data_IF_673105962218
#
_entry.id   IF_673105962218
#
_cell.length_a   1.000
_cell.length_b   1.000
_cell.length_c   1.000
_cell.angle_alpha   90.00
_cell.angle_beta   90.00
_cell.angle_gamma   90.00
#
_symmetry.space_group_name_H-M   'P 1'
#
loop_
_entity.id
_entity.type
_entity.pdbx_description
1 polymer ?
#
# COMPACT_ATOMS: atom_id res chain seq x y z
N UNK A 1 -7.29 -9.00 18.84
CA UNK A 1 -7.38 -8.18 18.06
C UNK A 1 -6.26 -7.65 16.87
N UNK A 2 -7.26 -6.77 15.98
CA UNK A 2 -7.16 -6.85 14.93
C UNK A 2 -5.79 -5.28 14.96
N UNK A 3 -5.22 -5.84 14.31
CA UNK A 3 -3.60 -5.23 14.68
C UNK A 3 -3.79 -4.24 13.05
N UNK A 4 -4.21 -3.02 13.51
CA UNK A 4 -4.58 -1.60 12.38
C UNK A 4 -3.37 -0.52 12.65
N UNK A 5 -3.29 -0.45 11.41
CA UNK A 5 -1.88 0.71 11.16
C UNK A 5 -2.16 1.40 10.23
N UNK A 6 -1.23 2.91 10.72
CA UNK A 6 -1.14 3.76 9.64
C UNK A 6 -0.41 3.46 8.63
N UNK A 7 -1.24 3.20 7.15
CA UNK A 7 -1.00 3.19 5.87
C UNK A 7 0.04 4.22 5.32
N UNK A 8 0.19 5.18 5.92
CA UNK A 8 1.12 6.72 5.39
C UNK A 8 2.60 5.88 6.30
N UNK A 9 2.50 6.17 7.45
CA UNK A 9 3.57 6.41 8.55
C UNK A 9 3.93 4.89 9.04
N UNK A 10 3.47 3.76 9.01
CA UNK A 10 3.39 2.23 9.74
C UNK A 10 2.77 2.78 11.43
N UNK A 11 2.62 3.39 11.61
CA UNK A 11 2.27 3.31 13.36
C UNK A 11 1.01 2.21 13.16
N UNK A 12 1.53 1.49 14.46
CA UNK A 12 0.50 0.54 14.91
C UNK A 12 -0.67 1.93 15.66
N UNK A 13 -2.04 0.88 15.39
CA UNK A 13 -3.14 2.43 15.93
C UNK A 13 -3.82 1.45 16.79
N UNK A 14 -3.57 1.86 18.22
CA UNK A 14 -4.12 1.77 19.21
C UNK A 14 -5.90 1.86 19.09
N UNK A 15 -6.43 0.96 20.54
CA UNK A 15 -7.84 1.55 20.54
C UNK A 15 -8.41 2.50 20.57
N UNK A 16 -7.78 3.47 21.44
CA UNK A 16 -7.97 4.70 21.86
C UNK A 16 -7.76 5.95 20.52
N UNK A 17 -7.20 5.44 19.43
CA UNK A 17 -6.88 5.75 18.39
C UNK A 17 -8.01 5.92 17.30
N UNK A 18 -8.80 4.55 17.83
CA UNK A 18 -9.96 4.23 16.44
C UNK A 18 -11.28 5.13 16.76
N UNK A 19 -11.48 5.86 15.21
CA UNK A 19 -13.10 6.85 15.51
C UNK A 19 -13.86 6.24 15.11
N UNK A 20 -14.10 4.17 14.50
CA UNK A 20 -14.79 4.44 14.50
C UNK A 20 -14.65 3.01 13.38
N UNK A 21 -15.51 2.39 13.42
CA UNK A 21 -15.68 1.12 12.76
C UNK A 21 -16.76 0.78 11.50
N UNK A 22 -17.11 0.79 10.53
CA UNK A 22 -17.98 0.05 9.22
C UNK A 22 -18.01 -0.63 8.40
N UNK A 23 -19.57 -1.24 7.97
CA UNK A 23 -19.44 -2.31 6.65
C UNK A 23 -20.28 -1.57 5.78
N UNK A 24 -19.93 -2.54 4.35
CA UNK A 24 -20.52 -2.44 2.97
C UNK A 24 -21.46 -3.32 2.82
N UNK A 25 -22.58 -2.62 3.18
CA UNK A 25 -23.70 -3.54 2.92
C UNK A 25 -24.14 -3.66 1.49
N UNK A 26 -24.45 -2.39 0.98
CA UNK A 26 -24.80 -2.58 -0.45
C UNK A 26 -23.82 -3.49 -1.46
N UNK A 27 -24.65 -3.51 -2.46
CA UNK A 27 -23.60 -4.64 -3.68
C UNK A 27 -22.73 -3.57 -3.91
N UNK A 28 -21.41 -3.61 -3.57
CA UNK A 28 -20.35 -2.28 -3.93
C UNK A 28 -19.23 -3.01 -4.21
N UNK A 29 -19.74 -4.15 -5.46
CA UNK A 29 -18.42 -4.78 -6.37
C UNK A 29 -17.60 -5.77 -5.40
N UNK A 30 -15.94 -5.27 -5.31
CA UNK A 30 -15.08 -5.89 -4.32
C UNK A 30 -15.11 -5.70 -2.94
N UNK A 31 -15.99 -4.52 -2.86
CA UNK A 31 -16.11 -3.89 -1.53
C UNK A 31 -17.26 -4.54 -0.45
N UNK A 32 -18.37 -5.72 -1.68
CA UNK A 32 -19.31 -6.00 -0.79
C UNK A 32 -18.95 -7.23 0.33
N UNK A 33 -19.51 -6.87 1.65
CA UNK A 33 -18.88 -7.33 2.75
C UNK A 33 -17.76 -7.30 3.06
N UNK A 34 -17.21 -6.56 3.07
CA UNK A 34 -15.67 -5.92 3.75
C UNK A 34 -16.27 -4.93 4.85
N UNK A 35 -15.70 -4.54 5.64
CA UNK A 35 -15.42 -3.36 6.80
C UNK A 35 -14.59 -2.50 6.78
N UNK A 36 -14.65 -1.16 7.30
CA UNK A 36 -13.53 -0.53 7.31
C UNK A 36 -13.59 0.08 8.50
N UNK A 37 -11.94 0.93 9.40
CA UNK A 37 -11.48 1.35 10.67
C UNK A 37 -11.36 2.61 9.82
N UNK A 38 -11.98 3.74 10.53
CA UNK A 38 -11.15 5.15 10.91
C UNK A 38 -10.73 5.06 12.06
N UNK A 39 -9.51 6.08 11.51
CA UNK A 39 -8.59 6.09 13.08
C UNK A 39 -7.58 7.62 13.02
N UNK A 40 -6.97 8.09 14.33
CA UNK A 40 -6.41 9.01 13.96
C UNK A 40 -4.97 8.59 14.55
N UNK A 41 -3.60 9.15 13.20
CA UNK A 41 -2.72 8.20 13.64
C UNK A 41 -1.86 9.25 14.43
N UNK A 42 -1.42 8.63 15.65
CA UNK A 42 -0.85 9.62 16.29
C UNK A 42 0.88 10.29 15.86
N UNK A 43 1.17 9.17 14.84
CA UNK A 43 2.85 9.70 14.38
C UNK A 43 2.46 10.77 12.97
N UNK A 44 1.08 10.76 12.31
CA UNK A 44 0.78 11.84 11.21
C UNK A 44 -0.25 12.51 11.71
N UNK A 45 -0.58 12.92 13.07
CA UNK A 45 -1.64 13.57 13.81
C UNK A 45 -2.64 13.80 12.00
N UNK A 46 -3.06 12.78 12.08
CA UNK A 46 -4.78 13.05 10.90
C UNK A 46 -4.87 11.79 10.70
N UNK A 47 -6.36 11.84 10.81
CA UNK A 47 -7.52 11.01 10.76
C UNK A 47 -7.20 10.62 9.06
N UNK A 48 -7.45 9.28 9.02
CA UNK A 48 -7.70 8.41 8.27
C UNK A 48 -8.13 7.17 8.22
N UNK A 49 -8.51 6.24 7.47
CA UNK A 49 -9.05 4.93 7.45
C UNK A 49 -8.07 3.74 6.71
N UNK A 50 -9.12 2.89 6.97
CA UNK A 50 -8.38 1.25 6.37
C UNK A 50 -9.91 0.16 6.14
N UNK A 51 -9.75 -0.36 4.61
CA UNK A 51 -10.82 -1.38 4.61
C UNK A 51 -10.08 -2.44 4.82
N UNK A 52 -10.60 -3.41 5.74
CA UNK A 52 -10.45 -4.51 6.07
C UNK A 52 -11.79 -5.74 5.85
N UNK A 53 -11.08 -7.70 5.33
CA UNK A 53 -12.09 -8.16 5.08
C UNK A 53 -13.10 -8.44 6.81
N UNK A 54 -14.48 -8.62 6.47
CA UNK A 54 -15.09 -8.24 7.51
C UNK A 54 -15.35 -9.44 8.63
N UNK A 55 -14.97 -10.78 8.57
CA UNK A 55 -14.53 -11.68 9.10
C UNK A 55 -13.77 -11.32 10.59
N UNK A 56 -12.89 -10.34 10.59
CA UNK A 56 -12.67 -9.49 11.89
C UNK A 56 -13.08 -8.97 12.50
N UNK A 57 -14.29 -8.23 11.59
CA UNK A 57 -15.29 -6.88 12.76
C UNK A 57 -16.26 -8.03 13.51
N UNK A 58 -16.75 -8.98 13.08
CA UNK A 58 -17.71 -9.49 13.52
C UNK A 58 -17.59 -10.31 14.91
N UNK A 59 -16.15 -10.54 15.37
CA UNK A 59 -16.04 -11.13 16.61
C UNK A 59 -15.73 -10.31 17.45
N UNK A 60 -15.23 -9.09 17.32
CA UNK A 60 -15.11 -7.33 18.20
C UNK A 60 -15.93 -6.47 18.43
N UNK A 61 -16.23 -6.30 17.44
CA UNK A 61 -18.08 -5.60 17.75
C UNK A 61 -18.82 -6.53 18.78
N UNK A 62 -19.45 -7.57 18.97
CA UNK A 62 -19.74 -8.10 19.77
C UNK A 62 -19.16 -8.72 21.09
N UNK A 63 -17.59 -8.23 21.28
CA UNK A 63 -17.42 -8.51 22.22
C UNK A 63 -17.15 -6.94 23.35
N UNK A 64 -17.42 -6.33 22.50
CA UNK A 64 -16.69 -4.64 22.72
C UNK A 64 -18.01 -4.17 22.94
N UNK A 65 -19.12 -4.96 22.59
CA UNK A 65 -20.90 -3.93 23.31
C UNK A 65 -21.42 -4.61 24.58
N UNK A 66 -20.31 -5.80 25.30
CA UNK A 66 -20.82 -6.79 26.20
C UNK A 66 -20.14 -6.11 27.47
N UNK A 67 -19.31 -5.21 27.98
CA UNK A 67 -18.90 -4.63 29.04
C UNK A 67 -19.17 -2.98 28.75
N UNK A 68 -19.64 -2.79 30.03
CA UNK A 68 -19.78 -1.38 30.29
C UNK A 68 -18.81 -0.53 30.28
N UNK A 69 -18.42 0.40 29.50
CA UNK A 69 -17.32 1.54 29.52
C UNK A 69 -17.58 2.70 29.09
N UNK A 70 -17.79 3.82 28.88
CA UNK A 70 -18.86 4.92 28.09
C UNK A 70 -17.09 5.64 28.42
N UNK A 71 -16.88 5.13 27.14
CA UNK A 71 -15.57 6.12 26.17
C UNK A 71 -16.24 6.55 25.34
N UNK A 72 -16.94 7.75 25.47
CA UNK A 72 -17.84 8.39 24.54
C UNK A 72 -16.95 9.15 23.28
N UNK A 73 -17.69 8.02 22.26
CA UNK A 73 -16.96 9.00 21.10
C UNK A 73 -17.24 10.07 20.74
N UNK A 74 -16.39 11.08 21.26
CA UNK A 74 -17.05 13.08 20.92
C UNK A 74 -17.80 13.15 20.05
N UNK A 75 -18.87 13.48 20.62
CA UNK A 75 -20.02 14.05 19.28
C UNK A 75 -19.51 14.90 18.29
N UNK A 76 -18.54 15.76 18.81
CA UNK A 76 -18.08 16.37 17.34
C UNK A 76 -16.99 16.02 16.32
N UNK A 77 -16.69 14.88 17.22
CA UNK A 77 -15.61 13.97 15.72
C UNK A 77 -16.35 12.69 15.36
N UNK A 78 -17.70 12.67 15.85
CA UNK A 78 -18.81 11.79 15.23
C UNK A 78 -18.85 12.78 13.93
N UNK A 79 -19.85 14.16 14.54
CA UNK A 79 -20.13 15.58 13.44
C UNK A 79 -19.22 15.60 12.38
N UNK A 80 -17.95 15.76 13.07
CA UNK A 80 -16.73 15.94 11.51
C UNK A 80 -16.44 15.08 10.60
N UNK A 81 -17.33 13.71 10.65
CA UNK A 81 -16.94 12.59 10.40
C UNK A 81 -17.73 12.48 9.27
N UNK A 82 -19.07 12.49 10.27
CA UNK A 82 -20.30 12.43 9.48
C UNK A 82 -20.82 13.98 8.66
N UNK A 83 -19.62 15.35 8.61
CA UNK A 83 -19.49 16.39 7.68
C UNK A 83 -18.19 15.90 6.72
N UNK A 84 -17.52 15.43 7.07
CA UNK A 84 -16.43 14.94 5.79
C UNK A 84 -16.86 13.67 4.64
N UNK A 85 -18.48 12.64 5.41
CA UNK A 85 -19.15 12.28 4.56
C UNK A 85 -20.10 12.35 3.59
N UNK A 86 -20.58 14.05 4.00
CA UNK A 86 -21.67 14.45 3.93
C UNK A 86 -21.27 15.49 2.43
N UNK A 87 -20.09 15.86 2.66
CA UNK A 87 -18.85 16.35 1.42
C UNK A 87 -18.62 15.37 0.09
N UNK A 88 -19.11 13.63 0.36
CA UNK A 88 -18.86 12.83 -0.64
C UNK A 88 -19.94 12.30 -1.21
N UNK A 89 -20.95 13.26 -2.22
CA UNK A 89 -21.91 12.63 -3.00
C UNK A 89 -22.30 11.41 -3.52
N UNK A 90 -21.22 10.79 -3.99
CA UNK A 90 -21.06 9.61 -4.76
C UNK A 90 -20.06 8.56 -4.04
N UNK A 91 -20.61 7.01 -4.03
CA UNK A 91 -19.80 6.12 -3.68
C UNK A 91 -17.98 6.21 -4.40
N UNK A 92 -18.10 6.43 -5.47
CA UNK A 92 -16.90 6.64 -6.17
C UNK A 92 -15.58 7.89 -5.48
N UNK A 93 -16.40 8.63 -5.01
CA UNK A 93 -15.97 9.90 -4.60
C UNK A 93 -15.55 9.57 -2.80
N UNK A 94 -16.43 8.61 -2.23
CA UNK A 94 -15.86 7.57 -0.80
C UNK A 94 -14.88 7.06 -1.58
N UNK A 95 -14.96 6.16 -2.18
CA UNK A 95 -13.84 5.23 -2.36
C UNK A 95 -12.52 5.92 -2.99
N UNK A 96 -12.45 7.28 -3.64
CA UNK A 96 -11.24 7.53 -4.19
C UNK A 96 -10.80 8.13 -3.11
N UNK A 97 -11.54 8.56 -1.54
CA UNK A 97 -11.26 9.32 -0.21
C UNK A 97 -10.27 7.92 0.24
N UNK A 98 -10.99 6.64 0.08
CA UNK A 98 -10.77 5.38 0.68
C UNK A 98 -9.11 4.66 0.00
N UNK A 99 -9.50 5.07 -1.62
CA UNK A 99 -8.33 4.10 -2.18
C UNK A 99 -7.69 5.64 -2.48
N UNK A 100 -7.83 6.40 -1.26
CA UNK A 100 -6.72 7.63 -1.50
C UNK A 100 -5.11 7.54 -1.09
N UNK A 101 -4.78 6.27 -0.60
CA UNK A 101 -3.72 5.55 -0.89
C UNK A 101 -2.96 4.88 -2.00
N UNK A 102 -3.75 4.94 -2.97
CA UNK A 102 -3.61 5.80 -5.07
C UNK A 102 -3.86 6.86 -4.13
N UNK A 103 -2.57 7.62 -3.73
CA UNK A 103 -2.25 9.06 -3.88
C UNK A 103 -1.88 8.59 -5.78
N UNK A 104 -2.40 9.49 -6.62
CA UNK A 104 -1.75 10.23 -7.31
C UNK A 104 -0.93 11.50 -6.96
N UNK A 105 0.02 10.46 -6.41
CA UNK A 105 1.07 11.61 -5.95
C UNK A 105 0.92 11.91 -7.01
N UNK A 106 1.20 13.35 -7.47
CA UNK A 106 1.36 14.64 -8.41
C UNK A 106 1.96 14.05 -9.93
N UNK A 107 1.56 13.67 -10.48
CA UNK A 107 1.74 13.90 -12.50
C UNK A 107 3.48 14.65 -12.23
N UNK A 108 4.31 14.96 -11.11
CA UNK A 108 5.34 16.00 -10.50
C UNK A 108 6.43 15.03 -10.51
N UNK A 109 6.68 13.79 -10.42
CA UNK A 109 8.24 13.07 -11.11
C UNK A 109 8.19 13.57 -12.38
N UNK A 110 8.21 14.77 -12.42
CA UNK A 110 8.84 15.16 -14.18
C UNK A 110 10.28 14.78 -14.51
N UNK A 111 10.43 14.14 -13.81
CA UNK A 111 12.13 13.34 -14.13
C UNK A 111 11.88 11.71 -14.17
N UNK A 112 12.27 11.44 -15.18
CA UNK A 112 12.53 9.78 -15.67
C UNK A 112 13.54 9.09 -14.77
N UNK A 113 13.38 7.48 -14.22
CA UNK A 113 13.82 7.10 -13.38
C UNK A 113 14.76 6.76 -14.25
N UNK A 114 16.51 6.75 -13.90
CA UNK A 114 17.23 6.37 -14.65
C UNK A 114 18.80 5.69 -13.78
N UNK A 115 18.47 5.52 -12.70
CA UNK A 115 19.24 4.41 -12.11
C UNK A 115 18.95 4.15 -10.33
N UNK A 116 18.91 2.83 -10.30
CA UNK A 116 18.14 2.19 -8.41
C UNK A 116 18.16 3.69 -7.58
N UNK A 117 19.45 4.52 -7.27
CA UNK A 117 19.27 5.28 -6.39
C UNK A 117 18.08 6.22 -6.67
N UNK A 118 17.31 6.74 -7.77
CA UNK A 118 16.23 7.44 -8.17
C UNK A 118 14.87 6.49 -7.84
N UNK A 119 14.67 5.35 -7.51
CA UNK A 119 13.68 4.26 -6.98
C UNK A 119 13.95 3.78 -5.63
N UNK A 120 15.50 4.06 -5.18
CA UNK A 120 15.74 4.44 -3.62
C UNK A 120 15.33 5.53 -2.63
N UNK A 121 15.46 6.55 -3.52
CA UNK A 121 15.47 7.95 -2.82
C UNK A 121 13.54 8.03 -3.05
N UNK A 122 12.96 7.52 -4.14
CA UNK A 122 11.94 7.48 -4.38
C UNK A 122 11.12 6.51 -3.00
N UNK A 123 11.30 5.65 -3.07
CA UNK A 123 10.58 4.35 -1.72
C UNK A 123 10.57 5.65 -0.69
N UNK A 124 11.87 6.11 0.22
CA UNK A 124 11.78 6.76 1.09
C UNK A 124 11.22 8.14 1.22
N UNK A 125 10.81 8.82 0.39
CA UNK A 125 9.51 9.89 -0.27
C UNK A 125 8.26 8.95 0.07
N UNK A 126 8.08 8.00 -0.34
CA UNK A 126 6.48 7.28 -0.52
C UNK A 126 6.47 6.74 0.94
N UNK A 127 7.51 5.99 1.35
CA UNK A 127 7.48 5.02 2.69
C UNK A 127 8.10 5.93 3.96
N UNK A 128 6.96 6.71 4.36
CA UNK A 128 7.42 7.04 5.79
C UNK A 128 7.66 5.80 6.96
N UNK A 129 7.10 4.63 6.61
CA UNK A 129 7.24 4.04 7.61
C UNK A 129 8.44 2.59 7.54
N UNK A 130 9.01 2.61 8.99
CA UNK A 130 9.93 1.80 9.01
C UNK A 130 9.08 0.35 9.24
N UNK A 131 8.12 -0.13 8.09
CA UNK A 131 7.74 -1.51 8.47
C UNK A 131 8.09 -2.21 6.85
N UNK A 132 7.69 -3.21 6.84
CA UNK A 132 8.52 -4.29 5.15
C UNK A 132 7.06 -4.00 4.41
N UNK A 133 7.86 -3.63 3.31
CA UNK A 133 7.03 -3.14 2.42
C UNK A 133 7.64 -3.48 0.98
N UNK A 134 6.37 -3.39 -0.27
CA UNK A 134 7.34 -3.96 -1.24
C UNK A 134 6.49 -2.69 -2.77
N UNK A 135 7.20 -1.87 -3.02
CA UNK A 135 7.15 -0.97 -4.13
C UNK A 135 6.77 -1.58 -5.21
N UNK A 136 5.88 -1.35 -6.46
CA UNK A 136 6.23 -1.52 -7.37
C UNK A 136 5.74 -0.31 -8.29
N UNK A 137 6.56 -0.24 -9.24
CA UNK A 137 6.78 1.02 -10.22
C UNK A 137 6.47 0.39 -11.48
N UNK A 138 5.54 1.20 -12.53
CA UNK A 138 5.07 1.10 -13.79
C UNK A 138 5.49 2.46 -14.50
N UNK A 139 6.39 1.80 -15.17
CA UNK A 139 7.12 3.11 -15.79
C UNK A 139 6.93 2.77 -17.71
N UNK A 140 6.72 4.46 -18.42
CA UNK A 140 6.77 4.33 -19.71
C UNK A 140 7.93 3.74 -20.70
N UNK A 141 7.69 3.56 -21.73
CA UNK A 141 9.56 4.13 -22.65
C UNK A 141 9.96 4.61 -22.15
N UNK A 142 10.23 6.04 -22.19
CA UNK A 142 10.55 6.79 -21.70
C UNK A 142 11.77 6.97 -20.56
N UNK A 143 10.87 5.96 -19.73
CA UNK A 143 11.48 5.68 -17.95
C UNK A 143 10.63 6.69 -17.17
N UNK A 144 9.73 7.34 -17.63
CA UNK A 144 8.91 8.46 -16.57
C UNK A 144 7.56 7.15 -15.80
N UNK A 145 7.79 7.54 -14.96
CA UNK A 145 6.70 6.83 -13.52
C UNK A 145 5.19 7.28 -14.16
N UNK A 146 4.40 6.07 -14.38
CA UNK A 146 3.11 5.87 -15.21
C UNK A 146 2.01 5.70 -13.54
N UNK A 147 2.38 5.00 -12.98
CA UNK A 147 1.84 4.62 -11.48
C UNK A 147 3.00 3.65 -10.58
N UNK A 148 2.52 3.59 -9.47
CA UNK A 148 3.25 3.32 -8.76
C UNK A 148 2.27 2.55 -7.50
N UNK A 149 2.36 1.49 -6.66
CA UNK A 149 1.77 0.58 -5.57
C UNK A 149 2.52 0.47 -4.49
N UNK A 150 2.13 0.10 -3.29
CA UNK A 150 2.91 -0.03 -2.14
C UNK A 150 1.75 -1.10 -1.66
N UNK A 151 2.48 -2.47 -1.22
CA UNK A 151 2.06 -3.46 -0.64
C UNK A 151 2.73 -3.86 0.66
N UNK A 152 2.49 -4.30 1.65
CA UNK A 152 2.98 -4.66 3.29
C UNK A 152 2.03 -4.49 4.45
N UNK A 153 3.33 -4.69 5.76
CA UNK A 153 2.16 -4.34 6.64
C UNK A 153 1.79 -3.21 7.11
N UNK A 154 0.29 -3.44 7.11
CA UNK A 154 -0.51 -2.19 7.46
C UNK A 154 -0.72 -1.40 6.41
N UNK A 155 -0.77 -1.90 5.07
CA UNK A 155 -1.60 -1.77 4.04
C UNK A 155 -3.03 -2.72 4.11
N UNK A 156 -3.74 -2.18 2.87
CA UNK A 156 -4.65 -3.29 2.66
C UNK A 156 -4.36 -4.66 2.27
N UNK A 157 -3.11 -4.56 1.23
CA UNK A 157 -2.46 -5.57 0.68
C UNK A 157 -1.33 -6.07 1.04
N UNK A 158 -1.27 -7.54 1.64
CA UNK A 158 0.25 -8.20 1.81
C UNK A 158 1.03 -8.23 0.91
N UNK A 159 2.41 -8.32 1.05
CA UNK A 159 3.28 -8.01 0.46
C UNK A 159 3.43 -9.54 -0.45
N UNK A 160 3.40 -9.25 -1.78
CA UNK A 160 3.35 -10.73 -3.17
C UNK A 160 4.09 -10.55 -4.21
N UNK A 161 4.86 -10.84 -3.90
CA UNK A 161 5.41 -11.44 -5.12
C UNK A 161 5.03 -12.63 -6.41
N UNK A 162 3.72 -12.72 -6.08
CA UNK A 162 3.27 -13.50 -7.62
C UNK A 162 3.09 -12.97 -8.89
N UNK A 163 3.46 -13.17 -9.93
CA UNK A 163 3.31 -12.86 -11.36
C UNK A 163 2.09 -11.73 -11.56
N UNK A 164 1.02 -12.23 -11.05
CA UNK A 164 -0.42 -11.93 -11.13
C UNK A 164 -0.59 -10.98 -10.52
N UNK A 165 0.43 -10.42 -9.27
CA UNK A 165 -0.48 -9.19 -8.47
C UNK A 165 1.11 -7.66 -9.18
N UNK A 166 2.29 -8.27 -9.13
CA UNK A 166 3.39 -7.67 -9.53
C UNK A 166 2.75 -7.15 -10.76
N UNK A 167 1.98 -7.57 -11.86
CA UNK A 167 1.90 -7.44 -13.36
C UNK A 167 0.95 -6.92 -13.47
N UNK A 168 -0.21 -7.00 -12.94
CA UNK A 168 -1.82 -6.64 -13.25
C UNK A 168 -1.75 -5.50 -13.46
N UNK A 169 -1.45 -4.33 -12.64
CA UNK A 169 -1.55 -2.70 -13.34
C UNK A 169 -0.87 -2.11 -14.58
N UNK A 170 0.11 -2.97 -14.92
CA UNK A 170 0.93 -2.90 -16.25
C UNK A 170 0.51 -3.76 -17.32
N UNK A 171 0.45 -4.59 -17.13
CA UNK A 171 -0.70 -5.69 -18.12
C UNK A 171 -1.87 -4.99 -19.02
N UNK A 172 -2.90 -4.23 -17.91
CA UNK A 172 -3.80 -3.13 -18.01
C UNK A 172 -3.64 -2.05 -19.04
N UNK A 173 -2.15 -1.84 -19.08
CA UNK A 173 -2.01 -0.26 -19.53
C UNK A 173 -1.97 -0.64 -21.27
N UNK A 174 -2.15 0.13 -22.15
CA UNK A 174 -2.18 -0.35 -23.81
C UNK A 174 -0.98 0.30 -24.69
N UNK A 175 -0.13 0.93 -23.51
CA UNK A 175 1.49 1.32 -24.18
C UNK A 175 2.18 0.65 -23.62
N UNK A 176 3.35 0.27 -24.41
CA UNK A 176 4.46 -0.20 -24.00
C UNK A 176 4.92 0.02 -22.49
N UNK A 177 5.02 -0.87 -21.28
CA UNK A 177 5.53 -0.49 -20.04
C UNK A 177 6.71 -1.27 -19.73
N UNK A 178 6.80 -0.65 -18.62
CA UNK A 178 8.20 -1.63 -17.90
C UNK A 178 7.82 -1.69 -16.58
N UNK A 179 9.01 -2.28 -15.48
CA UNK A 179 7.94 -2.50 -13.88
C UNK A 179 9.25 -2.74 -13.56
N UNK A 180 9.21 -1.55 -12.21
CA UNK A 180 10.78 -2.16 -11.28
C UNK A 180 9.62 -2.40 -10.10
N UNK A 181 10.76 -3.14 -9.40
CA UNK A 181 9.95 -3.10 -7.66
C UNK A 181 11.02 -3.47 -6.85
N UNK A 182 10.73 -2.58 -5.73
CA UNK A 182 11.63 -1.90 -4.82
C UNK A 182 10.77 -3.00 -3.44
N UNK A 183 11.48 -3.71 -2.51
CA UNK A 183 11.20 -4.00 -1.16
C UNK A 183 12.54 -3.68 -0.37
N UNK A 184 12.27 -3.07 1.09
CA UNK A 184 12.77 -2.93 2.18
C UNK A 184 13.22 -3.78 3.32
N UNK A 185 13.89 -4.22 3.43
CA UNK A 185 14.59 -5.52 4.79
C UNK A 185 15.07 -4.81 5.75
N UNK A 186 14.58 -5.43 7.03
CA UNK A 186 15.10 -4.89 8.16
C UNK A 186 16.18 -5.67 8.63
N UNK A 187 17.18 -6.38 7.97
CA UNK A 187 18.20 -6.70 7.66
C UNK A 187 19.26 -5.86 7.27
N UNK A 188 20.70 -5.67 7.99
CA UNK A 188 21.96 -5.01 7.01
C UNK A 188 22.71 -5.70 6.55
N UNK A 189 22.73 -5.25 5.35
CA UNK A 189 23.83 -5.57 4.61
C UNK A 189 24.14 -6.65 4.41
N UNK A 190 23.07 -7.71 3.46
CA UNK A 190 23.27 -8.72 3.40
C UNK A 190 22.69 -8.79 1.51
N UNK A 191 23.27 -9.58 0.79
CA UNK A 191 23.98 -10.20 -0.53
C UNK A 191 22.42 -10.58 -0.73
N UNK A 192 21.70 -10.56 -2.11
CA UNK A 192 20.47 -11.11 -2.08
C UNK A 192 20.45 -12.58 -2.07
N UNK A 193 19.53 -13.32 -1.51
CA UNK A 193 19.69 -14.55 -0.86
C UNK A 193 19.14 -15.15 -2.31
N UNK A 194 19.33 -17.30 -2.26
CA UNK A 194 19.30 -17.90 -2.96
C UNK A 194 17.74 -17.36 -3.37
N UNK A 195 16.67 -17.49 -2.69
CA UNK A 195 15.50 -16.96 -2.74
C UNK A 195 14.75 -15.98 -3.21
N UNK A 196 15.68 -14.82 -3.18
CA UNK A 196 15.47 -13.37 -4.01
C UNK A 196 15.92 -13.43 -5.27
N UNK A 197 17.22 -14.51 -5.63
CA UNK A 197 17.31 -14.33 -6.98
C UNK A 197 16.23 -15.93 -7.80
N UNK A 198 15.86 -16.79 -6.89
CA UNK A 198 14.81 -17.38 -7.88
C UNK A 198 13.67 -16.93 -7.95
N UNK A 199 13.10 -16.40 -6.94
CA UNK A 199 12.14 -15.25 -7.58
C UNK A 199 12.34 -13.84 -8.27
N UNK A 200 13.21 -12.77 -8.70
CA UNK A 200 13.17 -12.52 -9.59
C UNK A 200 13.84 -12.99 -10.86
N UNK A 201 13.87 -14.36 -11.09
CA UNK A 201 14.18 -14.91 -12.37
C UNK A 201 12.85 -15.34 -12.24
N UNK A 202 11.71 -15.38 -11.83
CA UNK A 202 10.36 -16.38 -12.33
C UNK A 202 10.04 -14.96 -12.46
N UNK A 203 9.58 -13.65 -12.30
CA UNK A 203 9.43 -12.51 -12.39
C UNK A 203 9.42 -12.02 -13.39
N UNK A 204 10.98 -12.20 -14.18
CA UNK A 204 11.72 -11.81 -15.55
C UNK A 204 11.21 -12.63 -16.39
N UNK A 205 10.84 -13.76 -15.85
CA UNK A 205 10.27 -14.90 -17.30
C UNK A 205 9.04 -14.51 -17.33
N UNK A 206 7.81 -14.15 -15.98
CA UNK A 206 6.53 -14.02 -16.24
C UNK A 206 6.12 -12.40 -17.25
N UNK A 207 7.60 -11.47 -16.87
CA UNK A 207 7.62 -10.01 -17.58
C UNK A 207 7.42 -10.79 -19.41
N UNK A 208 8.72 -11.40 -19.53
CA UNK A 208 8.78 -11.76 -20.75
C UNK A 208 7.95 -12.66 -21.60
N UNK A 209 6.88 -13.14 -20.90
CA UNK A 209 5.29 -14.28 -21.13
C UNK A 209 4.50 -13.08 -21.37
N UNK A 210 4.20 -12.16 -20.50
CA UNK A 210 3.06 -11.05 -20.55
C UNK A 210 3.20 -9.47 -21.76
N UNK A 211 4.88 -9.75 -22.20
CA UNK A 211 5.13 -8.71 -22.93
C UNK A 211 5.32 -7.16 -22.35
N UNK A 212 5.79 -7.63 -20.86
CA UNK A 212 5.55 -6.28 -19.99
C UNK A 212 7.54 -6.58 -19.75
N UNK A 213 8.34 -5.59 -19.52
CA UNK A 213 9.61 -5.89 -19.16
C UNK A 213 9.72 -5.54 -17.90
N UNK A 214 10.21 -6.20 -17.38
CA UNK A 214 11.04 -6.33 -16.20
C UNK A 214 12.47 -6.02 -15.98
N UNK A 215 12.63 -4.47 -15.78
CA UNK A 215 14.08 -4.14 -15.45
C UNK A 215 14.61 -3.97 -14.41
N UNK A 216 13.99 -4.33 -13.21
CA UNK A 216 14.96 -4.36 -11.59
C UNK A 216 14.38 -4.93 -10.69
N UNK A 217 14.90 -5.32 -9.49
CA UNK A 217 14.32 -5.60 -8.38
C UNK A 217 15.47 -4.72 -7.32
N UNK A 218 15.32 -4.13 -6.53
CA UNK A 218 15.95 -2.91 -6.02
C UNK A 218 15.50 -3.64 -4.26
N UNK A 219 16.55 -4.33 -4.02
CA UNK A 219 16.45 -4.85 -2.18
C UNK A 219 16.72 -3.33 -1.49
N UNK A 220 15.84 -2.66 -0.79
CA UNK A 220 16.70 -1.26 0.21
C UNK A 220 16.80 -1.87 1.31
N UNK A 221 18.06 -1.45 2.19
CA UNK A 221 18.67 -1.08 3.19
C UNK A 221 18.23 0.03 4.12
N UNK A 222 18.90 0.30 4.99
CA UNK A 222 18.98 1.66 5.79
C UNK A 222 19.99 2.58 5.57
N UNK A 223 20.79 2.05 4.79
CA UNK A 223 22.14 3.10 4.12
C UNK A 223 22.69 2.69 2.73
N UNK A 224 21.16 2.41 2.58
CA UNK A 224 21.91 1.96 0.67
C UNK A 224 20.78 0.75 0.08
N UNK A 225 21.41 0.06 -1.04
CA UNK A 225 20.44 -1.03 -1.64
C UNK A 225 21.21 -1.64 -2.83
N UNK A 226 20.48 -2.86 -3.22
CA UNK A 226 21.09 -3.78 -3.88
C UNK A 226 20.34 -3.99 -5.35
N UNK A 227 20.73 -3.88 -6.41
CA UNK A 227 19.78 -3.40 -7.81
C UNK A 227 19.80 -4.48 -8.27
N UNK A 228 19.71 -5.80 -8.94
CA UNK A 228 19.50 -6.91 -9.32
C UNK A 228 20.03 -6.65 -10.80
N UNK A 229 19.78 -5.76 -11.91
CA UNK A 229 20.20 -5.38 -12.84
C UNK A 229 22.03 -4.61 -12.53
N UNK A 230 22.46 -4.22 -11.63
CA UNK A 230 24.15 -4.11 -11.29
C UNK A 230 24.66 -5.20 -10.65
N UNK A 231 23.72 -5.75 -10.40
CA UNK A 231 24.69 -7.23 -9.97
C UNK A 231 24.42 -8.15 -10.93
N UNK A 232 24.24 -7.76 -12.26
CA UNK A 232 24.14 -9.03 -13.23
C UNK A 232 23.47 -10.09 -12.96
N UNK A 233 22.22 -10.10 -12.13
CA UNK A 233 21.18 -11.27 -12.03
C UNK A 233 19.94 -11.24 -12.96
N UNK A 234 19.33 -10.30 -13.56
CA UNK A 234 19.03 -10.41 -14.77
C UNK A 234 19.37 -9.67 -16.00
#
# INVERSE_FOLDING_TARGET
MLNIYCWKCGSKINEDNILGLGHFDQNLGKYKGKGFVAFNCPDCKKTRYQVIDSISIQNQIKNSINESSSDFINIDQVIDFYGQLQEISTINAFLEKCESSQKTISTEIKKPILQPLDVYNLFYELNSANMKRLMILTMNKDNYLISWELLGEGLSKPISFDPKIIFHTPFLLNDQVSVIIAQNTNKHFTQPTQKDILLTKRLLKAGKILGVEFLDHIIIEENGYHSFDQLNYI
#
